data_IF_371673173328
#
_entry.id   IF_371673173328
#
_cell.length_a   1.000
_cell.length_b   1.000
_cell.length_c   1.000
_cell.angle_alpha   90.00
_cell.angle_beta   90.00
_cell.angle_gamma   90.00
#
_symmetry.space_group_name_H-M   'P 1'
#
loop_
_entity.id
_entity.type
_entity.pdbx_description
1 polymer ?
#
# COMPACT_ATOMS: atom_id res chain seq x y z
N UNK A 1 -36.20 -18.21 12.93
CA UNK A 1 -35.61 -17.35 13.71
C UNK A 1 -34.58 -16.78 13.56
N UNK A 2 -35.02 -15.16 12.44
CA UNK A 2 -34.15 -14.38 11.81
C UNK A 2 -33.04 -14.06 12.29
N UNK A 3 -32.12 -14.28 11.97
CA UNK A 3 -30.53 -13.57 12.21
C UNK A 3 -30.82 -11.86 11.49
N UNK A 4 -30.62 -10.90 11.93
CA UNK A 4 -31.09 -9.75 11.59
C UNK A 4 -29.68 -9.05 11.06
N UNK A 5 -29.23 -8.67 10.15
CA UNK A 5 -27.90 -8.32 9.37
C UNK A 5 -27.94 -6.59 10.12
N UNK A 6 -26.51 -6.35 10.83
CA UNK A 6 -26.75 -5.23 11.66
C UNK A 6 -25.80 -4.23 10.13
N UNK A 7 -25.92 -3.72 9.38
CA UNK A 7 -25.39 -2.46 8.65
C UNK A 7 -24.98 -1.43 9.81
N UNK A 8 -23.87 -1.43 10.29
CA UNK A 8 -22.76 -0.40 11.12
C UNK A 8 -22.46 0.91 9.99
N UNK A 9 -23.47 2.03 9.86
CA UNK A 9 -22.94 2.93 9.32
C UNK A 9 -22.29 3.64 10.05
N UNK A 10 -21.04 4.18 9.99
CA UNK A 10 -20.21 5.53 10.60
C UNK A 10 -20.64 6.64 10.44
N UNK A 11 -21.57 7.41 11.37
CA UNK A 11 -21.49 8.78 11.01
C UNK A 11 -19.98 9.26 12.28
N UNK A 12 -19.45 10.58 10.94
CA UNK A 12 -18.35 10.75 11.77
C UNK A 12 -18.89 12.34 12.86
N UNK A 13 -18.55 11.97 14.23
CA UNK A 13 -19.18 12.87 15.10
C UNK A 13 -17.57 13.03 15.57
N UNK A 14 -17.62 14.25 15.12
CA UNK A 14 -15.94 15.10 15.59
C UNK A 14 -15.78 15.55 17.33
N UNK A 15 -14.75 14.41 17.44
CA UNK A 15 -14.56 14.18 19.06
C UNK A 15 -13.18 14.21 19.53
N UNK A 16 -12.40 15.00 20.20
CA UNK A 16 -11.00 14.26 20.16
C UNK A 16 -10.84 13.24 20.71
N UNK A 17 -10.64 12.21 19.76
CA UNK A 17 -9.69 11.00 20.53
C UNK A 17 -9.14 10.50 19.62
N UNK A 18 -8.04 10.23 19.83
CA UNK A 18 -7.32 9.62 18.92
C UNK A 18 -7.60 8.24 18.36
N UNK A 19 -8.25 8.24 17.41
CA UNK A 19 -9.30 7.20 16.43
C UNK A 19 -7.79 6.64 15.25
N UNK A 20 -7.92 5.26 15.23
CA UNK A 20 -6.64 4.68 14.56
C UNK A 20 -7.86 4.22 12.95
N UNK A 21 -7.36 4.44 11.87
CA UNK A 21 -7.68 4.19 10.46
C UNK A 21 -7.16 3.24 9.97
N UNK A 22 -7.56 2.05 10.27
CA UNK A 22 -7.05 1.11 9.33
C UNK A 22 -8.18 0.91 7.82
N UNK A 23 -7.78 0.74 7.05
CA UNK A 23 -8.26 0.31 5.64
C UNK A 23 -8.76 -1.31 5.79
N UNK A 24 -10.16 -1.75 5.46
CA UNK A 24 -10.43 -2.59 5.35
C UNK A 24 -10.37 -2.94 3.82
N UNK A 25 -9.35 -4.28 3.31
CA UNK A 25 -9.66 -4.79 2.31
C UNK A 25 -10.02 -5.87 2.02
N UNK A 26 -10.97 -6.18 0.76
CA UNK A 26 -11.06 -7.86 0.90
C UNK A 26 -10.46 -8.27 -0.34
N UNK A 27 -10.13 -9.62 0.60
CA UNK A 27 -8.81 -10.52 -0.63
C UNK A 27 -9.27 -11.82 -0.57
N UNK A 28 -8.95 -12.94 -1.92
CA UNK A 28 -9.26 -13.92 -1.88
C UNK A 28 -8.55 -14.89 -1.07
N UNK A 29 -8.53 -15.76 0.19
CA UNK A 29 -7.83 -16.46 0.06
C UNK A 29 -7.32 -18.16 -0.55
N UNK A 30 -7.13 -18.96 -0.46
CA UNK A 30 -6.04 -19.36 -1.06
C UNK A 30 -7.16 -20.91 -1.51
N UNK A 31 -8.52 -20.67 -0.96
CA UNK A 31 -9.40 -21.49 -1.29
C UNK A 31 -10.46 -20.77 -1.99
N UNK A 32 -10.38 -19.82 -2.42
CA UNK A 32 -10.90 -18.99 -3.01
C UNK A 32 -11.89 -17.94 -2.54
N UNK A 33 -12.07 -17.58 -1.19
CA UNK A 33 -13.24 -17.19 -0.14
C UNK A 33 -12.63 -15.79 -0.20
N UNK A 34 -13.69 -14.78 -0.55
CA UNK A 34 -13.69 -13.52 0.11
C UNK A 34 -13.09 -13.46 1.11
N UNK A 35 -12.24 -12.96 1.76
CA UNK A 35 -11.79 -12.44 3.28
C UNK A 35 -11.69 -10.91 3.58
N UNK A 36 -11.83 -10.60 4.59
CA UNK A 36 -11.82 -9.44 4.72
C UNK A 36 -10.66 -8.60 5.61
N UNK A 37 -9.77 -8.51 5.17
CA UNK A 37 -8.34 -8.06 5.93
C UNK A 37 -8.39 -6.53 6.06
N UNK A 38 -8.15 -6.11 7.44
CA UNK A 38 -7.75 -4.75 8.32
C UNK A 38 -6.29 -4.55 7.91
N UNK A 39 -5.83 -3.37 7.07
CA UNK A 39 -4.59 -2.81 6.49
C UNK A 39 -4.35 -1.67 7.42
N UNK A 40 -3.37 -1.73 8.73
CA UNK A 40 -2.90 -0.72 8.95
C UNK A 40 -2.54 0.33 7.80
N UNK A 41 -2.61 1.35 7.85
CA UNK A 41 -1.99 2.62 7.02
C UNK A 41 -0.87 3.46 7.96
N UNK A 42 0.08 3.49 7.04
CA UNK A 42 1.61 4.29 8.03
C UNK A 42 1.30 5.51 8.08
N UNK A 43 -0.22 5.91 7.66
CA UNK A 43 -0.82 7.15 7.92
C UNK A 43 -1.20 7.38 9.52
N UNK A 44 -1.22 6.33 9.84
CA UNK A 44 -1.70 6.72 11.81
C UNK A 44 -0.55 7.25 12.82
N UNK A 45 0.43 6.83 11.61
CA UNK A 45 1.79 7.72 12.65
C UNK A 45 2.34 8.79 11.50
N UNK A 46 1.60 9.98 11.91
CA UNK A 46 2.72 10.74 11.46
C UNK A 46 3.40 11.06 12.46
N UNK A 47 2.82 10.36 13.19
CA UNK A 47 4.15 9.24 13.18
C UNK A 47 4.53 7.98 12.55
N UNK A 48 4.67 8.13 11.35
CA UNK A 48 5.33 6.93 10.67
C UNK A 48 5.13 5.60 11.27
N UNK A 49 4.53 5.14 12.27
CA UNK A 49 4.68 4.07 12.83
C UNK A 49 3.05 3.28 13.12
N UNK A 50 2.99 2.22 12.21
CA UNK A 50 1.32 1.16 12.76
C UNK A 50 2.01 0.80 14.44
N UNK A 51 1.14 2.05 14.78
CA UNK A 51 1.22 0.75 16.28
C UNK A 51 0.30 -0.22 16.17
N UNK A 52 1.42 -1.19 17.10
CA UNK A 52 0.95 -2.63 17.10
C UNK A 52 0.36 -3.27 18.09
N UNK A 53 0.37 -2.79 18.91
CA UNK A 53 -1.23 -2.78 20.58
C UNK A 53 -2.68 -2.52 19.38
N UNK A 54 -2.65 -1.70 18.47
CA UNK A 54 -3.60 -1.68 17.92
C UNK A 54 -3.81 -3.14 16.64
N UNK A 55 -2.96 -3.35 16.22
CA UNK A 55 -3.30 -4.91 15.30
C UNK A 55 -3.72 -5.75 16.10
N UNK A 56 -3.33 -6.24 17.25
CA UNK A 56 -3.58 -6.90 18.31
C UNK A 56 -5.26 -6.77 18.30
N UNK A 57 -5.83 -5.93 18.74
CA UNK A 57 -7.05 -5.91 18.72
C UNK A 57 -8.15 -6.18 18.16
N UNK A 58 -8.12 -5.24 17.09
CA UNK A 58 -8.74 -5.77 15.84
C UNK A 58 -8.17 -7.17 14.99
N UNK A 59 -7.49 -7.30 14.75
CA UNK A 59 -6.61 -8.63 14.08
C UNK A 59 -7.10 -9.71 14.51
N UNK A 60 -7.20 -9.87 15.94
CA UNK A 60 -7.66 -10.94 16.87
C UNK A 60 -9.17 -10.97 16.91
N UNK A 61 -9.96 -9.79 17.26
CA UNK A 61 -11.51 -9.88 17.05
C UNK A 61 -11.96 -10.43 15.73
N UNK A 62 -11.07 -9.48 14.39
CA UNK A 62 -11.90 -9.89 13.44
C UNK A 62 -11.47 -11.81 12.88
N UNK A 63 -10.74 -12.50 13.19
CA UNK A 63 -10.34 -13.60 12.73
C UNK A 63 -11.05 -14.43 13.65
N UNK A 64 -11.48 -14.22 15.17
CA UNK A 64 -12.64 -15.07 15.61
C UNK A 64 -13.75 -14.98 14.47
N UNK A 65 -14.04 -14.27 13.92
CA UNK A 65 -15.63 -13.59 13.45
C UNK A 65 -15.73 -14.50 11.91
N UNK A 66 -14.59 -14.22 11.22
CA UNK A 66 -14.30 -14.87 9.67
C UNK A 66 -13.93 -16.27 9.76
N UNK A 67 -13.97 -17.25 11.03
CA UNK A 67 -14.34 -18.51 11.35
C UNK A 67 -13.00 -19.42 10.07
N UNK A 68 -11.91 -18.74 10.70
CA UNK A 68 -10.29 -19.31 9.80
C UNK A 68 -9.86 -20.37 10.99
N UNK A 69 -11.03 -21.52 11.31
CA UNK A 69 -10.81 -22.46 11.89
C UNK A 69 -9.98 -23.54 10.62
N UNK A 70 -9.03 -23.47 11.45
CA UNK A 70 -8.00 -24.27 11.03
C UNK A 70 -6.48 -23.87 11.74
N UNK A 71 -6.23 -24.26 13.31
CA UNK A 71 -5.20 -24.24 13.45
C UNK A 71 -4.26 -25.50 12.75
N UNK A 72 -2.97 -24.80 12.37
CA UNK A 72 -2.39 -26.35 12.11
C UNK A 72 -1.99 -27.11 13.42
N UNK A 73 -2.12 -28.16 13.13
CA UNK A 73 -1.86 -28.83 14.26
C UNK A 73 -0.86 -28.82 14.99
N UNK A 74 -0.87 -28.90 16.26
CA UNK A 74 -0.24 -28.08 17.72
C UNK A 74 1.62 -29.02 18.22
N UNK A 75 1.54 -29.64 16.95
CA UNK A 75 2.52 -30.96 17.65
C UNK A 75 3.57 -30.58 15.86
N UNK A 76 3.96 -28.68 15.54
CA UNK A 76 5.23 -28.49 15.00
C UNK A 76 5.93 -27.84 16.22
N UNK A 77 7.31 -28.24 16.48
CA UNK A 77 8.15 -27.58 17.62
C UNK A 77 7.66 -26.34 16.68
N UNK A 78 8.31 -25.24 18.10
CA UNK A 78 8.37 -23.68 17.62
C UNK A 78 9.14 -23.76 17.48
N UNK A 79 9.53 -23.19 15.84
CA UNK A 79 10.82 -22.70 15.61
C UNK A 79 12.26 -22.27 16.71
N UNK A 80 12.97 -22.73 16.94
CA UNK A 80 13.98 -22.09 18.22
C UNK A 80 14.48 -20.71 17.70
N UNK A 81 13.46 -19.62 18.04
CA UNK A 81 13.60 -18.64 18.26
C UNK A 81 14.26 -17.58 19.15
N UNK A 82 15.54 -18.38 19.23
CA UNK A 82 16.81 -17.57 19.88
C UNK A 82 16.96 -16.37 19.98
N UNK A 83 17.47 -14.97 20.46
CA UNK A 83 17.72 -13.84 19.65
C UNK A 83 18.90 -14.49 18.52
N UNK A 84 19.72 -15.24 19.23
CA UNK A 84 21.41 -16.00 18.46
C UNK A 84 20.86 -16.25 17.34
N UNK A 85 19.85 -17.34 17.07
CA UNK A 85 19.27 -17.61 15.49
C UNK A 85 18.93 -16.34 15.01
N UNK A 86 17.90 -15.92 15.29
CA UNK A 86 17.72 -14.57 14.50
C UNK A 86 18.84 -13.54 13.95
N UNK A 87 19.65 -13.13 14.78
CA UNK A 87 21.02 -12.19 14.51
C UNK A 87 21.93 -12.96 13.77
N UNK A 88 22.04 -14.17 13.48
CA UNK A 88 22.79 -15.44 12.94
C UNK A 88 21.68 -15.25 11.49
N UNK A 89 20.89 -15.20 11.54
CA UNK A 89 19.70 -15.42 10.00
C UNK A 89 20.04 -13.65 9.66
N UNK A 90 19.80 -12.91 9.91
CA UNK A 90 19.35 -11.32 9.81
C UNK A 90 21.16 -10.98 9.06
N UNK A 91 22.27 -11.34 9.84
CA UNK A 91 23.34 -11.10 9.34
C UNK A 91 23.54 -12.18 7.43
N UNK A 92 22.59 -12.55 7.29
CA UNK A 92 22.89 -13.38 6.16
C UNK A 92 21.98 -13.08 4.93
N UNK A 93 21.03 -11.38 5.79
CA UNK A 93 19.98 -11.15 4.95
C UNK A 93 20.77 -10.20 3.50
N UNK A 94 21.59 -9.11 4.07
CA UNK A 94 22.28 -8.20 3.67
C UNK A 94 23.83 -7.82 4.09
N UNK A 95 24.37 -7.73 2.81
CA UNK A 95 26.24 -7.24 2.83
C UNK A 95 25.96 -5.55 2.84
N UNK A 96 25.05 -5.09 2.45
CA UNK A 96 24.98 -3.60 2.31
C UNK A 96 24.64 -2.53 3.66
N UNK A 97 23.95 -3.42 4.72
CA UNK A 97 22.69 -2.88 5.66
C UNK A 97 22.81 -3.90 7.12
N UNK A 98 23.78 -3.05 7.95
CA UNK A 98 23.99 -4.08 9.17
C UNK A 98 22.47 -4.10 9.69
N UNK A 99 21.89 -5.36 10.32
CA UNK A 99 20.94 -5.44 10.67
C UNK A 99 20.98 -6.50 12.04
N UNK A 100 20.95 -5.99 13.07
CA UNK A 100 21.01 -6.70 14.33
C UNK A 100 19.97 -6.90 15.10
N UNK A 101 19.62 -8.34 15.61
CA UNK A 101 17.92 -8.65 16.54
C UNK A 101 18.56 -8.02 17.98
N UNK A 102 17.57 -7.23 18.68
CA UNK A 102 17.70 -6.92 20.29
C UNK A 102 16.43 -6.72 20.43
N UNK A 103 15.87 -6.68 21.87
CA UNK A 103 14.84 -6.95 22.38
C UNK A 103 13.81 -5.27 21.10
N UNK A 104 14.13 -4.89 21.31
CA UNK A 104 13.03 -3.94 20.59
C UNK A 104 12.86 -4.22 18.92
N UNK A 105 13.59 -5.42 18.27
CA UNK A 105 13.74 -5.77 16.78
C UNK A 105 11.96 -7.24 17.21
N UNK A 106 12.72 -7.60 18.51
CA UNK A 106 12.22 -9.53 18.71
C UNK A 106 10.74 -8.48 19.05
N UNK A 107 10.30 -7.69 19.48
CA UNK A 107 9.19 -7.43 19.50
C UNK A 107 8.27 -7.23 18.62
N UNK A 108 8.74 -7.18 16.99
CA UNK A 108 8.19 -6.39 16.19
C UNK A 108 8.18 -7.85 15.16
N UNK A 109 9.45 -9.21 15.46
CA UNK A 109 9.52 -10.34 14.74
C UNK A 109 8.25 -10.81 15.62
N UNK A 110 7.89 -11.03 16.64
CA UNK A 110 7.01 -12.05 17.46
C UNK A 110 5.66 -11.11 17.00
N UNK A 111 5.32 -9.96 16.73
CA UNK A 111 4.44 -9.17 16.31
C UNK A 111 3.74 -10.09 14.84
N UNK A 112 4.57 -9.72 13.91
CA UNK A 112 4.71 -10.44 12.71
C UNK A 112 4.23 -11.76 12.30
N UNK A 113 4.70 -12.31 13.37
CA UNK A 113 4.51 -14.34 13.60
C UNK A 113 3.58 -14.44 14.42
N UNK A 114 2.80 -13.78 15.28
CA UNK A 114 2.17 -14.21 16.45
C UNK A 114 0.84 -13.62 15.75
N UNK A 115 0.40 -12.37 16.84
CA UNK A 115 -0.95 -11.83 16.38
C UNK A 115 -1.05 -11.22 15.21
N UNK A 116 -0.32 -10.68 14.44
CA UNK A 116 -0.17 -10.07 13.32
C UNK A 116 0.22 -11.03 11.96
N UNK A 117 -0.26 -12.53 12.61
CA UNK A 117 0.04 -13.81 11.86
C UNK A 117 -0.82 -13.68 9.96
N UNK A 118 -1.98 -13.04 10.51
CA UNK A 118 -2.80 -13.20 9.00
C UNK A 118 -2.65 -12.30 8.37
N UNK A 119 -2.07 -10.82 8.87
CA UNK A 119 -2.24 -9.78 7.89
C UNK A 119 -0.23 -9.90 7.39
N UNK A 120 0.78 -10.68 7.82
CA UNK A 120 1.65 -11.16 7.42
C UNK A 120 1.57 -12.42 6.17
N UNK A 121 0.40 -12.83 6.00
CA UNK A 121 0.10 -13.73 4.82
C UNK A 121 -0.23 -12.76 4.14
N UNK A 122 -1.03 -11.78 4.09
CA UNK A 122 -1.73 -10.91 3.38
C UNK A 122 -0.44 -10.03 2.38
N UNK A 123 0.21 -9.59 3.40
CA UNK A 123 1.54 -8.86 3.09
C UNK A 123 2.43 -9.17 2.27
N UNK A 124 2.62 -10.79 2.17
CA UNK A 124 3.77 -11.45 1.60
C UNK A 124 2.61 -12.10 0.20
N UNK A 125 1.96 -12.13 -0.03
CA UNK A 125 0.80 -12.40 -1.01
C UNK A 125 0.87 -11.14 -1.78
N UNK A 126 1.03 -10.16 -1.38
CA UNK A 126 0.84 -8.75 -2.18
C UNK A 126 2.55 -8.28 -2.48
N UNK A 127 3.67 -8.87 -1.69
CA UNK A 127 4.59 -8.67 -2.44
C UNK A 127 5.44 -9.19 -3.28
N UNK A 128 4.88 -10.45 -3.71
CA UNK A 128 4.89 -11.41 -4.94
C UNK A 128 4.80 -10.35 -6.43
N UNK A 129 3.91 -9.64 -5.98
CA UNK A 129 3.77 -8.28 -6.98
C UNK A 129 4.01 -6.99 -7.19
N UNK A 130 4.70 -6.47 -6.06
CA UNK A 130 5.64 -5.18 -5.75
C UNK A 130 6.53 -5.15 -5.99
N UNK A 131 7.34 -6.81 -4.66
CA UNK A 131 8.65 -6.58 -5.07
C UNK A 131 9.87 -6.45 -6.27
N UNK A 132 9.17 -7.09 -7.41
CA UNK A 132 9.66 -6.58 -8.29
C UNK A 132 9.60 -5.51 -9.05
N UNK A 133 8.74 -5.10 -8.93
CA UNK A 133 8.90 -3.41 -8.89
C UNK A 133 9.89 -2.63 -8.42
N UNK A 134 9.71 -2.94 -6.97
CA UNK A 134 10.65 -2.09 -6.27
C UNK A 134 12.23 -2.61 -6.39
N UNK A 135 12.37 -3.79 -6.65
CA UNK A 135 13.52 -4.24 -6.88
C UNK A 135 14.48 -3.73 -8.11
N UNK A 136 13.47 -3.14 -9.32
CA UNK A 136 13.61 -2.64 -10.44
C UNK A 136 14.36 -0.88 -9.99
N UNK A 137 13.15 -0.25 -9.18
CA UNK A 137 14.21 0.60 -8.94
C UNK A 137 15.13 0.96 -8.40
N UNK A 138 15.47 0.08 -7.15
CA UNK A 138 16.57 0.33 -6.13
C UNK A 138 17.37 -0.45 -6.74
N UNK A 139 17.88 -1.58 -7.98
CA UNK A 139 18.55 -1.63 -8.80
C UNK A 139 19.18 -0.43 -9.46
N UNK A 140 18.57 0.10 -10.13
CA UNK A 140 18.79 1.10 -10.80
C UNK A 140 19.65 2.24 -10.07
N UNK A 141 19.34 2.65 -8.93
CA UNK A 141 20.03 3.41 -8.35
C UNK A 141 21.25 2.56 -7.50
N UNK A 142 21.68 0.98 -7.33
CA UNK A 142 22.23 0.99 -6.36
C UNK A 142 22.72 0.24 -5.51
N UNK A 143 21.14 0.12 -4.94
CA UNK A 143 20.45 0.01 -3.38
C UNK A 143 20.19 -1.09 -2.75
N UNK A 144 20.56 -1.01 -1.52
CA UNK A 144 20.08 -2.53 -1.07
C UNK A 144 18.91 -2.80 -1.32
N UNK A 145 18.37 -4.16 -1.95
CA UNK A 145 17.56 -4.88 -1.92
C UNK A 145 16.45 -4.94 -0.94
N UNK A 146 16.86 -5.00 0.27
CA UNK A 146 15.88 -4.93 1.48
C UNK A 146 15.27 -3.81 2.17
N UNK A 147 15.80 -2.80 1.06
CA UNK A 147 14.82 -1.31 0.72
C UNK A 147 13.49 -1.79 0.83
N UNK A 148 13.45 -2.70 -0.26
CA UNK A 148 12.13 -3.13 -1.12
C UNK A 148 10.99 -3.47 -0.16
N UNK A 149 11.17 -3.93 1.49
CA UNK A 149 10.49 -4.11 2.57
C UNK A 149 10.27 -2.78 3.14
N UNK A 150 10.29 -1.86 3.16
CA UNK A 150 10.06 -0.92 3.50
C UNK A 150 8.55 0.26 2.94
N UNK A 151 8.16 -0.51 2.08
CA UNK A 151 6.52 -0.20 1.95
C UNK A 151 5.42 -1.39 2.64
N UNK A 152 6.14 -1.96 3.34
CA UNK A 152 5.39 -3.31 4.15
C UNK A 152 5.35 -2.08 5.50
N UNK A 153 5.69 -1.74 6.52
CA UNK A 153 5.63 -0.65 7.56
C UNK A 153 5.09 0.58 7.23
N UNK A 154 5.00 1.03 5.51
CA UNK A 154 4.94 2.43 5.33
C UNK A 154 3.65 2.92 4.70
N UNK A 155 3.07 1.29 4.22
CA UNK A 155 1.27 1.28 3.62
C UNK A 155 0.94 0.06 3.82
N UNK A 156 1.75 -1.26 4.38
CA UNK A 156 1.57 -2.54 4.33
C UNK A 156 0.92 -2.61 2.86
N UNK A 157 1.49 -2.15 1.82
CA UNK A 157 1.83 -2.43 0.65
C UNK A 157 0.59 -2.15 -0.24
N UNK A 158 0.03 -1.05 0.37
CA UNK A 158 -1.10 -0.73 -0.46
C UNK A 158 -0.90 0.84 -0.92
N UNK A 159 -1.15 1.00 -2.18
CA UNK A 159 -1.02 2.03 -3.29
C UNK A 159 -2.65 2.84 -2.99
N UNK A 160 -3.09 2.75 -2.09
CA UNK A 160 -4.07 3.73 -2.11
C UNK A 160 -4.09 4.36 -0.47
N UNK A 161 -3.20 3.88 0.25
CA UNK A 161 -3.07 4.59 1.79
C UNK A 161 -2.57 6.16 1.45
N UNK A 162 -3.30 6.49 2.16
CA UNK A 162 -3.44 8.27 2.81
C UNK A 162 -3.54 8.52 4.46
N UNK A 163 -2.45 8.71 4.66
CA UNK A 163 -2.14 9.64 6.11
C UNK A 163 -2.92 10.42 6.47
N UNK A 164 -3.66 10.49 7.62
CA UNK A 164 -4.12 11.94 8.51
C UNK A 164 -3.14 13.18 7.88
N UNK A 165 -2.02 13.29 7.75
CA UNK A 165 -1.46 14.25 7.50
C UNK A 165 -1.08 14.08 5.69
N UNK A 166 -1.30 13.50 5.10
CA UNK A 166 -1.72 13.49 3.60
C UNK A 166 -0.68 13.04 3.05
N UNK A 167 0.35 12.20 3.52
CA UNK A 167 1.35 11.14 2.76
C UNK A 167 0.38 9.83 2.25
N UNK A 168 1.00 9.31 1.24
CA UNK A 168 0.29 8.82 0.43
C UNK A 168 0.79 8.09 -0.61
N UNK A 169 0.36 6.56 -0.68
CA UNK A 169 0.85 5.59 -1.96
C UNK A 169 2.00 4.54 -0.76
N UNK A 170 2.19 3.54 -2.19
CA UNK A 170 3.53 2.21 -1.45
C UNK A 170 4.27 2.96 -0.40
N UNK A 171 5.30 4.20 -0.47
CA UNK A 171 6.27 4.97 -0.05
C UNK A 171 5.68 5.90 1.03
N UNK A 172 4.63 6.14 1.17
CA UNK A 172 4.15 7.27 2.24
C UNK A 172 4.93 8.59 1.84
N UNK A 173 4.91 9.31 0.33
CA UNK A 173 5.42 10.41 0.43
C UNK A 173 4.27 11.63 0.59
N UNK A 174 5.07 12.51 1.22
CA UNK A 174 4.30 13.95 1.45
C UNK A 174 4.54 14.36 -0.12
N UNK A 175 3.04 15.76 0.05
CA UNK A 175 3.04 16.09 -1.56
C UNK A 175 4.04 16.91 -1.90
N UNK A 176 4.75 17.68 -1.10
CA UNK A 176 6.10 18.42 -1.02
C UNK A 176 6.98 17.79 -1.42
N UNK A 177 7.39 17.14 -0.41
CA UNK A 177 8.30 15.93 -1.21
C UNK A 177 8.46 14.91 -2.25
N UNK A 178 7.17 14.48 -2.47
CA UNK A 178 7.17 14.00 -3.85
C UNK A 178 7.10 14.90 -4.82
N UNK A 179 6.77 16.17 -4.98
CA UNK A 179 7.15 17.05 -5.95
C UNK A 179 8.66 17.10 -6.41
N UNK A 180 9.19 17.92 -4.93
CA UNK A 180 10.58 17.21 -5.08
C UNK A 180 11.57 16.40 -5.80
N UNK A 181 10.93 15.08 -6.24
CA UNK A 181 11.30 13.87 -6.63
C UNK A 181 10.32 13.73 -8.01
N UNK A 182 10.53 14.60 -8.10
CA UNK A 182 9.68 14.53 -9.82
C UNK A 182 7.89 14.29 -10.30
N UNK A 183 7.67 13.84 -8.99
CA UNK A 183 6.05 13.27 -9.13
C UNK A 183 5.07 14.28 -9.09
N UNK A 184 4.26 13.82 -10.06
CA UNK A 184 3.39 14.77 -10.70
C UNK A 184 1.98 14.48 -9.47
N UNK A 185 1.60 15.35 -8.99
CA UNK A 185 0.28 15.25 -8.00
C UNK A 185 -0.47 17.11 -8.45
N UNK A 186 -2.01 16.35 -8.88
CA UNK A 186 -2.75 17.55 -9.20
C UNK A 186 -4.36 16.66 -9.38
N UNK A 187 -5.44 17.42 -9.69
CA UNK A 187 -6.67 16.92 -9.45
C UNK A 187 -6.76 15.62 -9.96
N UNK A 188 -6.44 14.84 -11.46
CA UNK A 188 -7.02 14.14 -11.86
C UNK A 188 -5.37 12.35 -11.50
N UNK A 189 -4.52 12.57 -11.22
CA UNK A 189 -2.82 12.38 -10.93
C UNK A 189 -2.52 12.27 -9.96
N UNK A 190 -2.48 11.56 -8.90
CA UNK A 190 -1.19 11.29 -7.84
C UNK A 190 -0.42 10.18 -7.97
N UNK A 191 0.65 10.75 -8.59
CA UNK A 191 1.82 9.33 -8.53
C UNK A 191 2.50 9.18 -7.70
N UNK A 192 2.56 9.62 -6.32
CA UNK A 192 2.53 8.99 -5.06
C UNK A 192 2.03 7.55 -4.77
N UNK A 193 1.16 7.62 -5.30
CA UNK A 193 0.06 6.16 -5.84
C UNK A 193 0.87 5.10 -7.16
N UNK A 194 1.65 5.69 -7.79
CA UNK A 194 1.85 4.82 -8.97
C UNK A 194 2.91 3.79 -8.24
N UNK A 195 3.32 2.65 -8.56
CA UNK A 195 3.84 1.59 -8.05
C UNK A 195 5.34 2.05 -8.48
N UNK A 196 5.40 2.16 -10.25
CA UNK A 196 6.81 2.45 -10.68
C UNK A 196 7.37 3.64 -10.64
N UNK A 197 6.85 4.62 -10.67
CA UNK A 197 6.93 6.38 -10.48
C UNK A 197 7.70 6.58 -9.08
N UNK A 198 6.73 5.87 -7.93
CA UNK A 198 6.44 6.51 -6.42
C UNK A 198 8.04 5.52 -6.02
N UNK A 199 8.16 4.30 -6.68
CA UNK A 199 9.41 3.73 -6.14
C UNK A 199 10.61 4.32 -6.84
N UNK A 200 10.81 4.62 -8.31
CA UNK A 200 11.91 5.19 -8.62
C UNK A 200 12.56 6.63 -7.49
N UNK A 201 11.25 7.75 -7.19
CA UNK A 201 11.26 8.85 -6.58
C UNK A 201 12.28 8.21 -5.21
N UNK A 202 11.33 6.84 -4.65
CA UNK A 202 12.01 6.48 -3.06
C UNK A 202 13.33 6.32 -3.25
N UNK A 203 13.61 5.40 -4.47
CA UNK A 203 15.23 5.15 -4.31
C UNK A 203 15.86 6.30 -4.66
N UNK A 204 15.38 7.12 -4.65
CA UNK A 204 16.59 8.64 -5.32
C UNK A 204 16.48 9.21 -3.70
N UNK A 205 15.36 9.66 -3.25
CA UNK A 205 15.18 10.30 -1.87
C UNK A 205 16.21 9.46 -1.03
N UNK A 206 16.25 7.85 -0.52
CA UNK A 206 17.05 6.84 -0.22
C UNK A 206 18.47 6.75 -0.73
N UNK A 207 18.90 6.42 -1.68
CA UNK A 207 20.24 7.70 -2.55
C UNK A 207 20.71 8.54 -1.59
N UNK A 208 20.11 9.79 -1.81
CA UNK A 208 20.11 11.04 -1.17
C UNK A 208 20.74 10.80 -0.07
N UNK A 209 19.41 10.30 1.35
CA UNK A 209 20.12 10.57 2.87
C UNK A 209 21.19 9.55 2.83
N UNK A 210 21.00 8.35 2.03
CA UNK A 210 22.33 7.50 2.46
C UNK A 210 24.06 8.50 1.94
N UNK A 211 24.00 9.21 1.28
CA UNK A 211 25.02 10.08 0.51
C UNK A 211 25.08 10.86 2.00
N UNK A 212 23.85 11.80 2.82
CA UNK A 212 24.24 12.74 3.73
C UNK A 212 24.69 12.03 5.26
N UNK A 213 24.18 10.91 5.12
CA UNK A 213 24.55 9.99 6.65
C UNK A 213 25.07 9.03 6.92
N UNK A 214 25.43 8.40 5.32
CA UNK A 214 27.12 7.26 5.16
C UNK A 214 26.06 5.96 6.11
N UNK A 215 24.96 5.65 6.70
CA UNK A 215 24.39 4.94 7.26
C UNK A 215 22.96 4.69 6.82
N UNK A 216 22.23 3.19 6.71
CA UNK A 216 21.53 3.17 6.44
C UNK A 216 20.11 2.82 7.39
N UNK A 217 20.90 2.81 8.77
CA UNK A 217 19.67 2.76 9.63
C UNK A 217 19.45 4.62 10.15
N UNK A 218 20.33 5.65 9.90
CA UNK A 218 20.10 6.67 9.49
C UNK A 218 19.44 7.77 8.57
N UNK A 219 19.96 6.60 7.61
CA UNK A 219 19.13 6.88 6.28
C UNK A 219 17.50 6.62 6.29
N UNK A 220 17.25 5.78 6.73
CA UNK A 220 15.58 5.22 7.48
C UNK A 220 14.90 6.05 8.58
N UNK A 221 15.88 6.52 9.76
CA UNK A 221 15.94 7.56 10.21
C UNK A 221 14.61 8.97 9.99
N UNK A 222 16.00 9.18 8.54
CA UNK A 222 15.58 10.29 8.08
C UNK A 222 14.67 10.18 7.15
N UNK A 223 14.52 9.51 6.73
CA UNK A 223 13.33 9.00 5.64
C UNK A 223 11.82 8.81 6.48
N UNK A 224 11.73 8.88 7.16
CA UNK A 224 10.44 8.46 8.56
C UNK A 224 10.47 10.34 9.14
N UNK A 225 11.67 10.87 9.52
CA UNK A 225 11.31 12.44 10.68
C UNK A 225 11.58 13.28 9.79
N UNK A 226 12.52 13.24 8.81
CA UNK A 226 13.30 14.44 8.43
C UNK A 226 14.86 13.95 8.89
N UNK A 227 15.74 14.53 7.33
CA UNK A 227 17.26 14.81 7.62
C UNK A 227 17.53 16.00 9.43
N UNK A 228 16.55 16.62 8.88
CA UNK A 228 17.02 18.15 10.45
C UNK A 228 16.94 17.47 11.66
N UNK A 229 15.91 16.50 11.97
CA UNK A 229 15.69 15.25 13.25
C UNK A 229 16.70 14.62 13.62
N UNK A 230 17.15 13.62 12.68
CA UNK A 230 18.43 12.76 12.70
C UNK A 230 19.15 13.91 12.80
N UNK A 231 19.97 15.34 12.53
CA UNK A 231 20.99 15.83 12.73
C UNK A 231 21.00 16.20 13.80
N UNK A 232 19.67 16.88 14.59
CA UNK A 232 19.76 17.34 16.16
C UNK A 232 20.11 16.27 16.79
N UNK A 233 19.24 15.11 16.50
CA UNK A 233 19.25 13.83 17.53
C UNK A 233 21.36 13.26 17.63
N UNK A 234 22.17 13.36 16.48
CA UNK A 234 23.19 13.06 16.44
C UNK A 234 24.31 14.08 17.25
N UNK A 235 23.46 15.31 17.09
CA UNK A 235 24.30 16.39 17.57
C UNK A 235 24.21 16.30 19.29
N UNK A 236 23.13 15.81 19.87
CA UNK A 236 22.38 15.72 20.91
C UNK A 236 23.34 14.63 21.46
N UNK A 237 23.63 13.47 20.58
CA UNK A 237 24.40 12.72 21.21
C UNK A 237 26.00 12.42 21.35
N UNK A 238 26.24 14.02 21.18
CA UNK A 238 27.41 14.11 21.13
C UNK A 238 28.49 13.52 19.74
N UNK A 239 27.74 13.03 18.78
CA UNK A 239 28.20 12.42 17.83
C UNK A 239 27.10 10.72 17.19
N UNK A 240 27.33 10.40 16.57
CA UNK A 240 26.87 8.91 16.57
C UNK A 240 26.99 8.46 15.05
N UNK A 241 27.81 7.17 15.00
CA UNK A 241 27.38 6.60 13.62
C UNK A 241 26.36 5.42 13.09
N UNK A 242 25.36 5.37 14.13
CA UNK A 242 24.18 4.45 13.54
C UNK A 242 22.86 4.87 14.30
N UNK A 243 21.70 4.35 13.70
CA UNK A 243 20.95 4.70 14.85
C UNK A 243 20.82 4.37 16.11
N UNK A 244 21.60 3.04 16.96
CA UNK A 244 21.12 2.80 17.90
C UNK A 244 21.96 3.92 18.81
N UNK A 245 22.81 4.46 18.37
CA UNK A 245 24.07 5.29 19.38
C UNK A 245 23.02 6.70 19.86
N UNK A 246 22.54 7.38 18.68
CA UNK A 246 20.94 8.15 18.60
C UNK A 246 19.97 8.08 19.28
N UNK A 247 19.70 6.55 19.07
CA UNK A 247 17.97 6.15 19.41
C UNK A 247 17.39 7.26 20.40
N UNK A 248 18.19 7.07 22.03
CA UNK A 248 17.28 7.96 22.79
C UNK A 248 17.29 9.75 22.57
N UNK A 249 17.65 9.99 21.48
CA UNK A 249 17.49 11.07 21.02
C UNK A 249 16.55 11.26 20.13
N UNK A 250 15.89 10.49 19.44
CA UNK A 250 15.14 10.69 18.32
C UNK A 250 13.36 10.92 18.48
N UNK A 251 13.01 11.21 17.98
CA UNK A 251 11.67 11.58 18.14
C UNK A 251 10.72 9.86 18.44
N UNK A 252 9.76 9.49 19.32
CA UNK A 252 9.69 8.56 19.85
C UNK A 252 9.12 7.77 19.11
N UNK A 253 8.11 7.90 17.99
CA UNK A 253 7.94 7.48 17.25
C UNK A 253 9.02 6.51 15.73
N UNK A 254 9.86 7.29 15.15
CA UNK A 254 11.18 7.08 14.74
C UNK A 254 12.09 6.21 15.40
N UNK A 255 12.09 5.64 16.88
CA UNK A 255 12.48 4.83 17.38
C UNK A 255 12.07 3.71 17.19
N UNK A 256 10.59 3.34 16.93
CA UNK A 256 10.01 2.14 16.15
C UNK A 256 10.53 1.59 15.01
N UNK A 257 10.39 2.69 14.21
CA UNK A 257 10.43 2.66 12.60
C UNK A 257 11.73 1.64 12.04
N UNK A 258 12.75 2.04 12.78
CA UNK A 258 13.92 1.32 12.36
C UNK A 258 13.82 -0.63 12.62
N UNK A 259 13.59 -0.52 14.19
CA UNK A 259 13.07 -2.07 14.50
C UNK A 259 12.10 -2.97 13.75
N UNK A 260 11.30 -1.70 13.67
CA UNK A 260 10.07 -2.41 12.18
C UNK A 260 10.47 -3.11 11.01
N UNK A 261 11.27 -2.03 10.29
CA UNK A 261 11.66 -2.42 8.68
C UNK A 261 12.44 -3.21 9.34
N UNK A 262 13.89 -3.82 9.93
CA UNK A 262 14.29 -4.87 10.35
C UNK A 262 13.60 -5.93 10.52
N UNK A 263 12.54 -6.00 11.13
CA UNK A 263 11.97 -6.82 11.80
C UNK A 263 10.55 -7.24 10.29
N UNK A 264 10.12 -6.62 9.76
CA UNK A 264 10.03 -6.61 8.58
C UNK A 264 10.91 -7.35 7.41
N UNK A 265 11.73 -7.01 6.95
CA UNK A 265 13.03 -8.05 6.58
C UNK A 265 13.08 -9.29 6.74
N UNK A 266 13.16 -9.56 8.66
CA UNK A 266 13.44 -11.02 8.84
C UNK A 266 12.14 -11.75 8.73
N UNK A 267 11.08 -11.41 8.90
CA UNK A 267 9.80 -12.38 8.91
C UNK A 267 9.37 -12.17 7.16
N UNK A 268 9.63 -11.20 6.49
CA UNK A 268 9.71 -11.39 4.75
C UNK A 268 10.50 -12.52 4.14
N UNK A 269 11.68 -12.87 4.54
CA UNK A 269 12.40 -13.61 4.05
C UNK A 269 11.88 -15.14 4.85
N UNK A 270 11.99 -15.54 6.24
CA UNK A 270 12.09 -16.43 6.56
C UNK A 270 10.49 -16.55 7.56
N UNK A 271 9.60 -16.47 6.62
CA UNK A 271 7.93 -16.30 6.59
C UNK A 271 7.58 -18.06 7.00
N UNK A 272 8.15 -18.90 6.24
CA UNK A 272 8.04 -20.07 6.51
C UNK A 272 8.89 -21.18 7.32
N UNK A 273 9.59 -20.92 8.33
CA UNK A 273 9.75 -20.67 9.73
C UNK A 273 8.96 -20.72 10.51
N UNK A 274 7.67 -20.43 10.46
CA UNK A 274 6.96 -19.97 11.66
C UNK A 274 5.76 -20.50 11.08
N UNK A 275 5.79 -21.35 9.66
CA UNK A 275 4.86 -22.15 8.78
C UNK A 275 3.55 -20.92 8.67
N UNK A 276 4.16 -19.26 7.83
CA UNK A 276 3.38 -18.44 7.33
C UNK A 276 3.06 -18.51 6.05
N UNK A 277 1.82 -19.26 5.33
CA UNK A 277 1.83 -18.89 3.90
C UNK A 277 1.32 -17.98 3.10
N UNK A 278 1.74 -17.25 2.12
CA UNK A 278 1.21 -16.22 1.32
C UNK A 278 -0.09 -16.29 1.15
N UNK A 279 -1.30 -15.68 1.01
CA UNK A 279 -2.45 -15.30 0.68
C UNK A 279 -2.43 -15.01 -0.72
N UNK A 280 -3.83 -15.47 -1.49
CA UNK A 280 -3.71 -15.37 -2.67
C UNK A 280 -4.53 -13.71 -2.49
N UNK A 281 -3.81 -12.66 -3.67
CA UNK A 281 -4.87 -11.27 -3.71
C UNK A 281 -5.11 -10.80 -3.93
N UNK A 282 -5.77 -11.53 -5.64
CA UNK A 282 -6.33 -11.26 -6.90
C UNK A 282 -5.08 -10.11 -7.53
N UNK A 283 -4.40 -9.98 -7.45
CA UNK A 283 -3.15 -9.43 -8.13
C UNK A 283 -2.93 -10.45 -9.49
N UNK A 284 -2.50 -9.68 -10.03
CA UNK A 284 -1.58 -10.15 -11.80
C UNK A 284 -0.54 -10.61 -11.08
N UNK A 285 0.21 -12.09 -11.58
CA UNK A 285 1.30 -12.81 -11.72
C UNK A 285 2.11 -11.49 -12.55
N UNK A 286 2.04 -11.03 -13.67
CA UNK A 286 2.70 -9.88 -14.30
C UNK A 286 1.32 -9.01 -14.97
N UNK A 287 2.04 -7.85 -15.55
CA UNK A 287 1.65 -6.68 -15.63
C UNK A 287 2.57 -6.26 -16.45
N UNK A 288 1.98 -5.56 -17.75
CA UNK A 288 2.85 -4.69 -19.17
C UNK A 288 1.85 -3.29 -18.96
N UNK A 289 3.06 -2.18 -19.56
CA UNK A 289 2.02 -0.69 -19.85
C UNK A 289 1.91 -0.72 -21.21
N UNK A 290 0.80 0.25 -21.71
CA UNK A 290 0.75 0.46 -22.72
C UNK A 290 0.45 1.87 -22.87
N UNK A 291 1.20 2.66 -24.06
CA UNK A 291 0.77 4.16 -23.73
C UNK A 291 -0.57 4.33 -24.56
N UNK A 292 -1.47 5.48 -23.38
CA UNK A 292 -2.70 6.17 -23.55
C UNK A 292 -2.32 7.51 -24.38
N UNK A 293 -3.31 7.18 -25.40
CA UNK A 293 -2.95 8.41 -26.91
C UNK A 293 -4.46 9.29 -26.85
N UNK A 294 -5.31 9.33 -26.45
CA UNK A 294 -6.37 9.99 -26.43
C UNK A 294 -7.12 10.21 -24.36
N UNK A 295 -7.92 10.39 -23.96
CA UNK A 295 -8.52 10.47 -22.73
C UNK A 295 -9.54 9.82 -23.30
N UNK A 296 -8.86 8.73 -22.01
CA UNK A 296 -10.19 7.75 -21.65
C UNK A 296 -10.57 7.62 -20.30
N UNK A 297 -11.53 6.77 -19.79
CA UNK A 297 -11.74 6.22 -18.70
C UNK A 297 -11.66 4.94 -18.50
N UNK A 298 -11.11 4.59 -17.08
CA UNK A 298 -10.49 3.67 -16.72
C UNK A 298 -12.01 2.59 -16.78
N UNK A 299 -13.17 3.13 -16.68
CA UNK A 299 -14.40 2.50 -16.43
C UNK A 299 -14.81 1.38 -18.70
N UNK A 300 -14.09 2.80 -19.14
CA UNK A 300 -14.25 2.31 -20.59
C UNK A 300 -13.49 1.52 -21.20
N UNK A 301 -12.45 1.67 -20.78
CA UNK A 301 -11.06 0.40 -20.63
C UNK A 301 -11.87 -0.87 -20.12
N UNK A 302 -12.21 -0.79 -18.76
CA UNK A 302 -12.32 -2.18 -18.31
C UNK A 302 -13.73 -2.75 -19.02
N UNK A 303 -14.36 -1.73 -19.60
CA UNK A 303 -16.21 -2.73 -20.53
C UNK A 303 -15.90 -2.98 -21.52
N UNK A 304 -14.57 -2.68 -22.13
CA UNK A 304 -13.63 -3.04 -23.94
C UNK A 304 -13.64 -4.03 -23.70
N UNK A 305 -12.60 -4.16 -22.26
CA UNK A 305 -11.45 -5.39 -22.07
C UNK A 305 -12.46 -6.40 -21.45
N UNK A 306 -13.66 -6.75 -21.16
CA UNK A 306 -14.58 -7.47 -20.23
C UNK A 306 -13.59 -7.70 -18.58
N UNK A 307 -12.96 -6.61 -18.43
CA UNK A 307 -12.52 -6.58 -17.02
C UNK A 307 -13.10 -5.95 -16.06
N UNK A 308 -12.96 -6.47 -14.63
CA UNK A 308 -13.89 -5.83 -13.70
C UNK A 308 -12.89 -4.54 -13.60
N UNK A 309 -13.85 -3.28 -13.22
CA UNK A 309 -13.06 -1.78 -13.12
C UNK A 309 -12.33 -1.78 -11.86
N UNK A 310 -12.37 -2.49 -10.58
CA UNK A 310 -11.89 -1.99 -9.60
C UNK A 310 -10.72 -2.82 -9.30
N UNK A 311 -10.63 -4.25 -10.32
CA UNK A 311 -9.20 -4.66 -10.75
C UNK A 311 -8.31 -3.82 -11.51
N UNK A 312 -8.84 -2.84 -12.59
CA UNK A 312 -8.05 -1.92 -13.03
C UNK A 312 -7.64 -0.40 -12.17
N UNK A 313 -8.36 -0.60 -11.23
CA UNK A 313 -8.64 0.96 -10.75
C UNK A 313 -6.99 0.37 -9.99
N UNK A 314 -6.96 -0.65 -9.23
CA UNK A 314 -6.14 -1.31 -8.31
C UNK A 314 -4.62 -1.28 -8.94
N UNK A 315 -4.53 -2.01 -10.17
CA UNK A 315 -3.56 -1.80 -11.19
C UNK A 315 -3.00 -0.30 -11.14
N UNK A 316 -3.63 0.51 -11.65
CA UNK A 316 -3.62 2.04 -11.85
C UNK A 316 -4.59 3.22 -10.88
N UNK A 317 -3.73 3.26 -9.73
CA UNK A 317 -3.85 3.77 -8.38
C UNK A 317 -4.04 5.22 -8.60
N UNK A 318 -3.22 5.87 -9.63
CA UNK A 318 -2.36 7.27 -9.82
C UNK A 318 -3.30 7.71 -10.50
N UNK A 319 -4.56 7.63 -10.83
CA UNK A 319 -5.77 7.96 -11.76
C UNK A 319 -6.66 8.33 -10.66
N UNK A 320 -6.70 9.43 -10.16
CA UNK A 320 -7.85 9.61 -8.90
C UNK A 320 -9.12 9.52 -9.25
N UNK A 321 -9.81 9.98 -10.30
CA UNK A 321 -11.35 10.03 -10.82
C UNK A 321 -11.17 8.72 -11.82
N UNK A 322 -10.60 7.93 -11.97
CA UNK A 322 -10.34 7.02 -13.12
C UNK A 322 -10.22 7.35 -14.27
N UNK A 323 -9.84 8.90 -15.09
CA UNK A 323 -9.97 9.28 -15.96
C UNK A 323 -8.51 9.59 -16.11
N UNK A 324 -7.67 8.84 -17.84
CA UNK A 324 -6.74 9.16 -18.04
C UNK A 324 -6.76 10.07 -18.90
N UNK A 325 -5.87 11.31 -18.59
CA UNK A 325 -5.09 12.49 -19.29
C UNK A 325 -4.07 12.13 -20.45
N UNK A 326 -4.55 11.91 -21.73
CA UNK A 326 -3.25 11.46 -22.28
C UNK A 326 -2.09 12.47 -22.60
N UNK A 327 -2.43 13.34 -22.23
CA UNK A 327 -1.51 14.53 -22.52
C UNK A 327 -1.05 15.25 -20.93
N UNK A 328 -0.98 14.84 -19.97
CA UNK A 328 -0.61 15.19 -18.64
C UNK A 328 1.11 15.59 -18.52
N UNK A 329 0.73 17.01 -17.93
CA UNK A 329 1.62 17.87 -17.81
C UNK A 329 3.35 17.45 -18.27
N UNK A 330 3.57 16.12 -17.25
CA UNK A 330 4.81 15.88 -17.04
C UNK A 330 4.99 14.51 -17.85
N UNK A 331 4.44 13.75 -19.15
CA UNK A 331 5.04 12.92 -20.07
C UNK A 331 4.27 11.78 -20.36
N UNK A 332 4.00 10.81 -20.58
CA UNK A 332 3.29 10.31 -21.43
C UNK A 332 2.17 9.63 -20.74
N UNK A 333 1.06 9.42 -20.34
CA UNK A 333 -0.04 8.82 -19.79
C UNK A 333 0.18 7.19 -19.92
N UNK A 334 0.36 6.49 -18.89
CA UNK A 334 0.41 4.99 -19.11
C UNK A 334 -0.57 4.51 -18.39
N UNK A 335 -1.11 3.31 -18.71
CA UNK A 335 -1.98 2.61 -18.23
C UNK A 335 -1.50 0.73 -17.97
N UNK A 336 -1.43 0.57 -17.39
CA UNK A 336 -0.90 -0.84 -16.42
C UNK A 336 -2.08 -1.43 -16.74
N UNK A 337 -1.60 -2.53 -17.31
CA UNK A 337 -2.69 -3.92 -17.84
C UNK A 337 -2.27 -5.45 -17.19
N UNK A 338 -2.90 -6.49 -17.09
CA UNK A 338 -2.38 -7.75 -16.79
C UNK A 338 -1.61 -7.97 -18.26
N UNK A 339 -0.48 -8.92 -17.98
CA UNK A 339 -0.39 -8.93 -19.58
C UNK A 339 -0.67 -9.92 -20.58
N UNK A 340 -1.26 -10.89 -20.08
CA UNK A 340 -2.06 -11.44 -21.18
C UNK A 340 -3.51 -10.54 -21.72
N UNK A 341 -3.78 -9.15 -21.12
CA UNK A 341 -4.92 -8.30 -21.66
C UNK A 341 -4.00 -7.12 -23.09
N UNK A 342 -2.67 -7.65 -23.04
CA UNK A 342 -1.88 -6.52 -24.03
C UNK A 342 -2.62 -6.65 -25.31
N UNK A 343 -2.85 -7.73 -26.20
CA UNK A 343 -2.98 -8.70 -27.12
C UNK A 343 -4.30 -7.73 -27.20
N UNK A 344 -5.16 -8.03 -26.46
CA UNK A 344 -6.89 -7.87 -26.02
C UNK A 344 -6.79 -6.26 -26.66
N UNK A 345 -5.98 -5.28 -25.41
CA UNK A 345 -6.10 -3.85 -25.95
C UNK A 345 -5.50 -3.59 -27.11
N UNK A 346 -4.66 -3.82 -27.80
CA UNK A 346 -4.00 -3.50 -29.06
C UNK A 346 -5.60 -3.60 -30.42
N UNK A 347 -5.98 -5.24 -30.00
CA UNK A 347 -7.35 -5.87 -31.10
C UNK A 347 -8.14 -4.91 -30.87
N UNK A 348 -8.61 -3.95 -29.84
CA UNK A 348 -9.88 -3.45 -29.35
C UNK A 348 -9.36 -1.87 -29.03
N UNK A 349 -8.13 -1.66 -29.54
CA UNK A 349 -7.74 0.45 -29.16
C UNK A 349 -8.44 1.14 -29.94
N UNK A 350 -9.18 1.04 -31.41
CA UNK A 350 -10.35 1.97 -31.94
C UNK A 350 -11.67 2.02 -31.07
N UNK A 351 -12.25 0.93 -30.51
CA UNK A 351 -13.49 0.76 -29.75
C UNK A 351 -12.85 1.94 -28.24
N UNK A 352 -11.81 1.40 -28.08
CA UNK A 352 -11.75 2.10 -26.19
C UNK A 352 -11.57 3.57 -26.38
N UNK A 353 -11.09 4.19 -27.84
CA UNK A 353 -11.62 5.35 -27.98
C UNK A 353 -12.73 6.20 -28.88
N UNK A 354 -13.17 5.30 -29.59
CA UNK A 354 -14.61 5.88 -29.97
C UNK A 354 -15.38 6.38 -28.74
N UNK A 355 -15.70 7.54 -28.93
CA UNK A 355 -16.79 8.52 -28.65
C UNK A 355 -17.94 7.54 -28.21
N UNK A 356 -18.43 7.45 -27.21
CA UNK A 356 -20.39 7.39 -27.32
C UNK A 356 -20.79 8.19 -28.04
N UNK A 357 -21.15 7.84 -28.87
CA UNK A 357 -22.54 8.47 -29.87
C UNK A 357 -23.14 8.77 -28.96
N UNK A 358 -23.77 9.62 -27.83
CA UNK A 358 -25.06 10.03 -26.90
C UNK A 358 -25.92 9.62 -28.05
N UNK A 359 -26.76 8.36 -28.96
CA UNK A 359 -27.66 7.71 -29.62
C UNK A 359 -28.94 7.77 -28.58
N UNK A 360 -29.31 7.97 -27.65
CA UNK A 360 -30.66 8.02 -27.13
C UNK A 360 -31.17 9.29 -26.77
N UNK A 361 -31.55 9.82 -27.76
CA UNK A 361 -33.19 10.90 -27.42
C UNK A 361 -33.61 9.93 -26.62
N UNK A 362 -34.35 10.17 -25.72
CA UNK A 362 -35.96 9.62 -25.25
C UNK A 362 -37.12 10.07 -26.09
N UNK A 363 -37.12 9.30 -26.83
CA UNK A 363 -38.51 9.79 -27.72
C UNK A 363 -39.68 10.13 -27.24
N UNK A 364 -39.98 11.48 -26.31
CA UNK A 364 -41.04 11.57 -25.57
C UNK A 364 -42.07 11.82 -26.92
N UNK A 365 -42.80 11.24 -27.01
CA UNK A 365 -44.20 10.88 -27.96
C UNK A 365 -45.33 11.77 -26.57
N UNK A 366 -44.96 13.22 -26.46
CA UNK A 366 -45.83 13.61 -26.61
C UNK A 366 -47.78 13.43 -26.41
N UNK A 367 -48.44 12.38 -26.16
CA UNK A 367 -49.34 11.83 -26.49
C UNK A 367 -50.68 13.51 -26.51
N UNK A 368 -50.55 14.31 -26.98
CA UNK A 368 -51.73 15.13 -27.22
C UNK A 368 -52.98 14.67 -26.35
N UNK A 369 -53.82 14.28 -25.44
CA UNK A 369 -54.71 14.22 -24.41
C UNK A 369 -55.51 15.45 -24.96
N UNK A 370 -56.54 16.03 -26.17
CA UNK A 370 -57.24 16.85 -26.07
C UNK A 370 -58.49 16.76 -24.47
N UNK A 371 -58.05 18.03 -24.36
CA UNK A 371 -59.20 18.36 -22.85
C UNK A 371 -60.28 19.13 -23.48
N UNK A 372 -60.99 18.99 -24.10
CA UNK A 372 -62.72 20.07 -24.44
C UNK A 372 -62.94 20.89 -23.31
N UNK A 373 -63.06 21.86 -23.83
CA UNK A 373 -63.73 22.89 -23.06
C UNK A 373 -65.38 22.71 -22.46
N UNK A 374 -65.89 22.68 -21.44
CA UNK A 374 -67.26 22.86 -20.89
C UNK A 374 -67.37 23.27 -19.57
N UNK A 375 -67.97 25.06 -19.70
CA UNK A 375 -67.29 25.57 -18.53
C UNK A 375 -68.91 25.15 -17.82
N UNK A 376 -68.84 25.93 -16.62
CA UNK A 376 -70.55 26.63 -16.21
C UNK A 376 -70.03 27.21 -14.78
N UNK A 377 -70.22 28.61 -14.69
CA UNK A 377 -70.93 29.04 -13.54
C UNK A 377 -71.08 28.50 -12.47
N UNK A 378 -71.07 28.99 -11.39
CA UNK A 378 -71.54 30.05 -10.02
C UNK A 378 -70.30 30.84 -9.18
#
# INVERSE_FOLDING_TARGET
MSRKRYIVSFLITTGATCGLYAQQQTVVDNRGKAVSVMIPTASETMAGYVDVDYLDDKFYNSSIQTGFGNTPSTNATEPENSMEIIDRKMRNLSEMMTMTCNEEVKKYIDRYTKAGRQSTCYLLGRARYYNPIFEEALRFYGLPLELKYLPVIESGLNPNATSRVGAAGLWQFMATTGKQYDLQIDSYIDERRDPEKSSYAAARMLSDLYKQFGDWTLALAAYNCGPGRVNSAITKAGGGADFWAVYQHLPKETRGYVPAFIAANYVMNYYADYNITPLSTGLPNRCDTVIVEKDVTLAKVANVLGMNVDDLKTLNPQYRQGLIKAFATNGVAKLRLPSEMIEKYKKYKEQIYQNETTNEEPNMTIAATHISQKGILY
#
